data_IF_707210914939
#
_entry.id   IF_707210914939
#
_cell.length_a   1.000
_cell.length_b   1.000
_cell.length_c   1.000
_cell.angle_alpha   90.00
_cell.angle_beta   90.00
_cell.angle_gamma   90.00
#
_symmetry.space_group_name_H-M   'P 1'
#
loop_
_entity.id
_entity.type
_entity.pdbx_description
1 polymer ?
#
# COMPACT_ATOMS: atom_id res chain seq x y z
N UNK A 1 3.96 -15.43 -11.98
CA UNK A 1 3.19 -16.07 -10.71
C UNK A 1 2.01 -16.40 -11.68
N UNK A 2 1.29 -17.46 -11.64
CA UNK A 2 0.02 -17.50 -12.29
C UNK A 2 -0.91 -17.03 -11.22
N UNK A 3 -2.46 -16.57 -11.63
CA UNK A 3 -3.59 -16.09 -10.87
C UNK A 3 -3.59 -18.15 -10.16
N UNK A 4 -4.51 -17.58 -8.99
CA UNK A 4 -4.74 -18.01 -7.81
C UNK A 4 -6.85 -18.35 -8.03
N UNK A 5 -6.87 -19.65 -7.69
CA UNK A 5 -8.17 -19.35 -7.75
C UNK A 5 -8.72 -19.26 -6.39
N UNK A 6 -9.77 -18.52 -5.80
CA UNK A 6 -10.41 -18.51 -4.76
C UNK A 6 -11.52 -19.30 -4.77
N UNK A 7 -11.11 -19.65 -3.07
CA UNK A 7 -11.70 -21.43 -2.51
C UNK A 7 -12.88 -20.97 -2.55
N UNK A 8 -13.93 -20.34 -2.68
CA UNK A 8 -14.96 -20.48 -2.13
C UNK A 8 -15.69 -19.77 -3.20
N UNK A 9 -15.54 -18.67 -4.47
CA UNK A 9 -16.20 -18.66 -6.09
C UNK A 9 -15.22 -19.38 -6.57
N UNK A 10 -14.66 -19.98 -6.52
CA UNK A 10 -13.94 -20.14 -8.28
C UNK A 10 -13.28 -19.67 -8.95
N UNK A 11 -12.90 -18.15 -8.55
CA UNK A 11 -12.87 -17.51 -9.65
C UNK A 11 -10.81 -17.49 -9.69
N UNK A 12 -10.43 -17.20 -10.84
CA UNK A 12 -9.10 -16.57 -11.06
C UNK A 12 -8.93 -14.96 -10.30
N UNK A 13 -8.39 -15.49 -9.14
CA UNK A 13 -7.90 -14.06 -8.62
C UNK A 13 -6.19 -13.72 -8.85
N UNK A 14 -6.16 -12.15 -9.03
CA UNK A 14 -4.41 -11.69 -9.29
C UNK A 14 -4.00 -11.70 -7.73
N UNK A 15 -2.44 -12.11 -7.67
CA UNK A 15 -2.08 -12.23 -6.37
C UNK A 15 -2.11 -10.80 -5.54
N UNK A 16 -2.84 -9.51 -5.76
CA UNK A 16 -3.01 -8.71 -4.80
C UNK A 16 -4.54 -8.76 -4.66
N UNK A 17 -4.95 -9.33 -5.01
CA UNK A 17 -6.40 -9.74 -4.81
C UNK A 17 -6.68 -10.95 -3.92
N UNK A 18 -5.34 -11.42 -3.40
CA UNK A 18 -5.53 -13.00 -2.48
C UNK A 18 -5.39 -12.61 -0.97
N UNK A 19 -6.20 -13.00 -0.17
CA UNK A 19 -6.28 -12.98 1.06
C UNK A 19 -6.28 -14.74 1.53
N UNK A 20 -5.19 -14.78 2.53
CA UNK A 20 -5.07 -16.02 3.04
C UNK A 20 -5.80 -16.15 4.46
N UNK A 21 -6.97 -16.61 4.84
CA UNK A 21 -7.31 -16.69 5.58
C UNK A 21 -7.87 -18.02 6.77
N UNK A 22 -7.53 -17.50 7.65
CA UNK A 22 -7.11 -18.59 8.93
C UNK A 22 -9.03 -19.12 8.66
N UNK A 23 -9.39 -20.09 9.43
CA UNK A 23 -10.15 -20.59 10.06
C UNK A 23 -10.34 -21.16 11.24
N UNK A 24 -11.28 -21.41 12.29
CA UNK A 24 -10.82 -21.97 13.24
C UNK A 24 -10.53 -23.29 13.43
N UNK A 25 -10.29 -24.15 12.90
CA UNK A 25 -9.52 -25.29 12.55
C UNK A 25 -8.23 -25.18 12.60
N UNK A 26 -7.78 -24.04 12.16
CA UNK A 26 -6.18 -24.31 11.97
C UNK A 26 -5.65 -24.11 10.36
N UNK A 27 -6.97 -24.37 9.87
CA UNK A 27 -6.64 -24.29 8.08
C UNK A 27 -6.66 -22.59 6.95
N UNK A 28 -5.64 -22.46 6.53
CA UNK A 28 -6.01 -21.13 5.96
C UNK A 28 -6.57 -21.78 4.22
N UNK A 29 -7.82 -20.85 4.14
CA UNK A 29 -8.27 -21.01 2.62
C UNK A 29 -7.53 -19.49 2.07
N UNK A 30 -7.58 -19.91 0.65
CA UNK A 30 -7.55 -18.73 -0.65
C UNK A 30 -8.69 -17.96 -0.64
N UNK A 31 -9.15 -17.00 -0.11
CA UNK A 31 -10.40 -16.00 -1.15
C UNK A 31 -9.38 -15.20 -1.53
N UNK A 32 -10.57 -14.60 -2.48
CA UNK A 32 -10.33 -13.06 -3.01
C UNK A 32 -10.99 -11.98 -1.99
N UNK A 33 -10.66 -11.06 -2.28
CA UNK A 33 -11.23 -9.74 -1.65
C UNK A 33 -12.58 -9.60 -0.84
N UNK A 34 -13.12 -9.95 -2.55
CA UNK A 34 -14.89 -10.02 -2.21
C UNK A 34 -15.46 -10.82 -1.43
N UNK A 35 -14.85 -12.08 -2.01
CA UNK A 35 -15.37 -13.25 -0.62
C UNK A 35 -15.16 -12.81 0.71
N UNK A 36 -13.72 -12.54 0.86
CA UNK A 36 -12.99 -12.38 2.31
C UNK A 36 -14.23 -10.98 3.04
N UNK A 37 -14.27 -9.78 2.39
CA UNK A 37 -15.25 -9.13 3.16
C UNK A 37 -16.74 -9.60 3.23
N UNK A 38 -17.20 -10.69 1.91
CA UNK A 38 -18.79 -11.11 2.31
C UNK A 38 -19.07 -12.09 3.75
N UNK A 39 -17.70 -12.64 3.57
CA UNK A 39 -17.21 -13.68 5.01
C UNK A 39 -17.36 -12.67 6.27
N UNK A 40 -16.65 -11.41 6.40
CA UNK A 40 -16.29 -10.63 7.41
C UNK A 40 -17.50 -9.98 7.96
N UNK A 41 -18.42 -9.29 6.87
CA UNK A 41 -19.61 -8.71 6.92
C UNK A 41 -20.75 -9.71 7.18
N UNK A 42 -20.92 -11.03 7.26
CA UNK A 42 -21.84 -11.83 7.93
C UNK A 42 -21.58 -12.02 8.99
N UNK A 43 -19.92 -12.46 9.68
CA UNK A 43 -19.73 -12.66 11.33
C UNK A 43 -19.91 -11.59 11.65
N UNK A 44 -19.85 -10.55 11.45
CA UNK A 44 -20.13 -8.93 12.13
C UNK A 44 -21.45 -8.44 12.33
N UNK A 45 -22.33 -9.19 11.01
CA UNK A 45 -23.96 -9.34 11.15
C UNK A 45 -24.19 -7.59 10.17
N UNK A 46 -23.56 -7.51 9.17
CA UNK A 46 -23.53 -6.23 8.31
C UNK A 46 -24.27 -7.53 6.73
N UNK A 47 -25.41 -6.82 6.57
CA UNK A 47 -26.30 -7.23 5.40
C UNK A 47 -26.58 -6.79 3.92
N UNK A 48 -25.88 -5.50 4.53
CA UNK A 48 -25.72 -4.23 3.06
C UNK A 48 -24.61 -3.67 2.84
N UNK A 49 -23.54 -4.52 3.45
CA UNK A 49 -21.98 -3.86 2.96
C UNK A 49 -21.78 -3.86 1.47
N UNK A 50 -21.41 -2.77 0.76
CA UNK A 50 -21.44 -2.37 -0.17
C UNK A 50 -19.80 -3.06 -0.68
N UNK A 51 -19.46 -4.46 -1.24
CA UNK A 51 -18.55 -4.95 -1.75
C UNK A 51 -17.81 -3.97 -3.05
N UNK A 52 -17.85 -3.05 -3.07
CA UNK A 52 -17.20 -2.43 -4.82
C UNK A 52 -15.17 -2.63 -5.12
N UNK A 53 -15.88 -3.05 -6.36
CA UNK A 53 -14.76 -3.24 -6.96
C UNK A 53 -14.60 -1.61 -7.59
N UNK A 54 -13.22 -1.30 -7.40
CA UNK A 54 -12.65 -0.16 -7.81
C UNK A 54 -11.47 0.09 -8.71
N UNK A 55 -12.48 0.24 -10.21
CA UNK A 55 -11.12 0.44 -10.77
C UNK A 55 -9.72 1.09 -10.97
N UNK A 56 -8.82 0.85 -11.22
CA UNK A 56 -7.26 1.61 -11.45
C UNK A 56 -7.50 3.13 -11.90
N UNK A 57 -7.00 4.08 -11.05
CA UNK A 57 -6.70 5.18 -11.81
C UNK A 57 -5.12 5.66 -12.04
N UNK A 58 -4.83 6.75 -13.24
CA UNK A 58 -3.91 6.61 -13.15
C UNK A 58 -3.90 8.38 -12.75
N UNK A 59 -2.68 8.98 -12.23
CA UNK A 59 -2.15 9.96 -11.71
C UNK A 59 -0.62 10.23 -12.24
N UNK A 60 -0.19 11.55 -12.45
CA UNK A 60 0.71 12.08 -12.89
C UNK A 60 1.84 12.99 -11.37
N UNK A 61 3.15 12.40 -11.57
CA UNK A 61 3.69 12.97 -10.28
C UNK A 61 4.43 14.83 -11.08
N UNK A 62 5.10 15.34 -9.67
CA UNK A 62 5.83 16.75 -10.22
C UNK A 62 6.56 16.64 -11.35
N UNK A 63 7.32 15.23 -11.89
CA UNK A 63 8.40 15.16 -12.79
C UNK A 63 7.57 14.63 -14.04
N UNK A 64 6.16 15.03 -14.11
CA UNK A 64 5.09 14.20 -15.32
C UNK A 64 5.34 12.54 -15.30
N UNK A 65 6.03 12.11 -14.53
CA UNK A 65 5.49 10.33 -14.57
C UNK A 65 4.42 10.33 -14.40
N UNK A 66 3.63 8.91 -15.36
CA UNK A 66 2.27 8.43 -15.03
C UNK A 66 2.59 7.24 -13.68
N UNK A 67 1.94 7.39 -13.24
CA UNK A 67 1.37 6.30 -11.93
C UNK A 67 0.21 5.34 -12.09
N UNK A 68 0.05 4.23 -12.08
CA UNK A 68 -1.15 3.62 -11.91
C UNK A 68 -1.20 3.18 -10.83
N UNK A 69 -2.64 3.19 -10.30
CA UNK A 69 -3.16 2.81 -8.51
C UNK A 69 -3.91 2.00 -9.02
N UNK A 70 -3.88 0.50 -8.06
CA UNK A 70 -4.72 -0.02 -7.75
C UNK A 70 -5.49 -0.10 -6.42
N UNK A 71 -6.38 -0.39 -6.28
CA UNK A 71 -7.37 -0.54 -5.01
C UNK A 71 -7.71 -1.73 -4.25
N UNK A 72 -7.93 -1.61 -3.13
CA UNK A 72 -7.99 -3.05 -2.36
C UNK A 72 -9.02 -2.57 -1.04
N UNK A 73 -10.24 -3.21 -1.24
CA UNK A 73 -11.07 -2.38 0.22
C UNK A 73 -10.97 -3.63 1.07
N UNK A 74 -10.97 -3.76 2.52
CA UNK A 74 -10.80 -5.04 3.24
C UNK A 74 -11.64 -4.68 4.14
N UNK A 75 -12.84 -5.34 4.54
CA UNK A 75 -13.11 -5.16 6.18
C UNK A 75 -12.68 -5.90 7.00
N UNK A 76 -12.41 -4.94 8.07
CA UNK A 76 -11.82 -5.57 9.41
C UNK A 76 -12.83 -4.92 10.62
N UNK A 77 -13.71 -6.32 10.88
CA UNK A 77 -14.64 -6.02 11.94
C UNK A 77 -15.66 -4.66 11.66
N UNK A 78 -15.50 -3.82 12.73
CA UNK A 78 -16.28 -2.77 12.52
C UNK A 78 -15.78 -1.60 11.70
N UNK A 79 -15.02 -1.69 11.04
CA UNK A 79 -13.38 -1.02 10.35
C UNK A 79 -13.57 -1.34 8.70
N UNK A 80 -13.38 -0.47 7.66
CA UNK A 80 -12.77 -0.38 6.40
C UNK A 80 -11.30 -0.02 6.12
N UNK A 81 -10.38 -0.97 5.62
CA UNK A 81 -8.89 -0.84 5.07
C UNK A 81 -9.01 -0.17 3.82
N UNK A 82 -9.19 1.14 2.82
CA UNK A 82 -9.11 0.76 1.75
C UNK A 82 -7.61 1.60 1.19
N UNK A 83 -6.89 0.51 0.84
CA UNK A 83 -5.48 0.71 -0.01
C UNK A 83 -5.37 0.74 -1.33
N UNK A 84 -4.09 1.79 -1.74
CA UNK A 84 -4.15 2.14 -2.94
C UNK A 84 -2.98 1.61 -3.05
N UNK A 85 -2.24 1.52 -4.23
CA UNK A 85 -0.84 0.86 -4.06
C UNK A 85 -0.50 0.71 -5.75
N UNK A 86 0.69 1.06 -6.44
CA UNK A 86 1.26 0.48 -7.68
C UNK A 86 1.44 -0.94 -7.73
N UNK A 87 1.53 -1.38 -8.78
CA UNK A 87 1.75 -2.65 -9.31
C UNK A 87 3.36 -3.18 -9.44
N UNK A 88 4.17 -4.11 -9.27
CA UNK A 88 5.29 -4.32 -10.18
C UNK A 88 4.77 -6.06 -10.84
N UNK A 89 4.62 -6.07 -11.72
CA UNK A 89 3.83 -7.20 -12.22
C UNK A 89 3.00 -7.42 -11.92
N UNK A 90 2.20 -8.27 -10.79
CA UNK A 90 1.01 -8.39 -9.77
C UNK A 90 1.18 -8.83 -8.87
N UNK A 91 2.08 -7.79 -8.32
CA UNK A 91 2.67 -7.71 -6.82
C UNK A 91 2.64 -6.00 -6.59
N UNK A 92 1.97 -6.00 -5.23
CA UNK A 92 2.16 -4.24 -4.89
C UNK A 92 3.49 -4.06 -4.70
N UNK A 93 3.86 -2.73 -5.46
CA UNK A 93 5.35 -1.78 -5.33
C UNK A 93 4.84 -0.71 -5.33
N UNK A 94 6.18 -0.16 -5.58
CA UNK A 94 6.39 1.22 -5.85
C UNK A 94 5.43 2.12 -4.35
N UNK A 95 4.71 3.47 -4.58
CA UNK A 95 3.62 3.61 -4.01
C UNK A 95 2.78 3.16 -3.64
N UNK A 96 2.97 3.45 -2.23
CA UNK A 96 1.77 3.02 -1.43
C UNK A 96 0.94 3.45 -0.01
N UNK A 97 -0.73 3.45 0.01
CA UNK A 97 -0.99 4.38 0.51
C UNK A 97 -2.20 3.78 1.15
N UNK A 98 -3.09 3.75 2.64
CA UNK A 98 -3.72 3.51 3.57
C UNK A 98 -4.59 4.57 4.03
N UNK A 99 -6.19 4.47 3.99
CA UNK A 99 -7.00 4.58 5.07
C UNK A 99 -7.86 3.81 5.73
N UNK A 100 -8.15 4.33 6.92
CA UNK A 100 -8.87 3.15 7.86
C UNK A 100 -10.51 4.60 8.06
N UNK A 101 -11.52 3.56 7.53
CA UNK A 101 -12.42 4.04 7.89
C UNK A 101 -13.48 3.41 8.91
N UNK A 102 -15.00 3.93 8.63
CA UNK A 102 -16.00 2.64 9.66
C UNK A 102 -16.96 2.16 8.64
N UNK A 103 -16.80 0.77 8.76
CA UNK A 103 -18.15 0.14 7.63
C UNK A 103 -18.90 0.38 7.20
N UNK A 104 -19.64 1.40 7.58
CA UNK A 104 -20.79 2.14 6.47
C UNK A 104 -20.43 3.26 6.42
N UNK A 105 -19.11 4.21 6.15
CA UNK A 105 -18.51 5.14 5.15
C UNK A 105 -18.74 4.99 4.26
N UNK A 106 -19.19 5.88 3.08
CA UNK A 106 -19.43 5.78 1.68
C UNK A 106 -18.08 5.12 1.09
N UNK A 107 -17.77 4.30 -0.08
CA UNK A 107 -16.62 3.92 -0.24
C UNK A 107 -15.84 4.64 -1.36
N UNK A 108 -16.31 5.56 -2.35
CA UNK A 108 -16.53 6.56 -3.19
C UNK A 108 -16.01 7.71 -2.13
N UNK A 109 -16.45 8.36 -0.97
CA UNK A 109 -15.99 9.52 -0.41
C UNK A 109 -14.51 8.85 -0.01
N UNK A 110 -14.05 8.15 0.80
CA UNK A 110 -13.29 7.16 1.06
C UNK A 110 -12.02 7.21 0.24
N UNK A 111 -12.69 6.80 -1.29
CA UNK A 111 -11.42 6.93 -2.27
C UNK A 111 -11.12 8.38 -2.98
N UNK A 112 -12.16 9.07 -2.99
CA UNK A 112 -11.30 10.81 -3.01
C UNK A 112 -11.10 11.11 -2.21
N UNK A 113 -10.58 10.71 -0.70
CA UNK A 113 -9.61 11.05 0.05
C UNK A 113 -8.21 10.42 0.20
N UNK A 114 -8.43 9.19 -0.06
CA UNK A 114 -7.39 8.50 -0.36
C UNK A 114 -6.66 9.34 -1.76
N UNK A 115 -7.13 9.44 -2.84
CA UNK A 115 -6.55 9.88 -4.28
C UNK A 115 -5.91 11.10 -3.97
N UNK A 116 -6.90 12.22 -2.95
CA UNK A 116 -6.17 13.44 -2.19
C UNK A 116 -4.53 13.00 -1.52
N UNK A 117 -4.49 11.74 -0.60
CA UNK A 117 -3.57 11.67 -0.09
C UNK A 117 -2.64 11.40 -1.13
N UNK A 118 -3.25 10.62 -2.11
CA UNK A 118 -1.57 10.53 -3.00
C UNK A 118 -1.59 11.37 -3.97
N UNK A 119 -1.99 12.41 -3.92
CA UNK A 119 -2.19 13.77 -4.81
C UNK A 119 -1.17 14.16 -4.32
N UNK A 120 -0.96 14.58 -2.99
CA UNK A 120 -0.35 15.35 -1.88
C UNK A 120 1.30 14.77 -1.97
N UNK A 121 1.52 13.15 -1.53
CA UNK A 121 2.60 12.64 -2.12
C UNK A 121 3.20 12.65 -3.20
N UNK A 122 2.30 12.66 -4.42
CA UNK A 122 2.63 12.58 -6.15
C UNK A 122 3.56 14.04 -6.10
N UNK A 123 3.43 15.36 -5.46
CA UNK A 123 3.51 17.12 -5.61
C UNK A 123 4.47 16.91 -5.07
N UNK A 124 5.50 16.18 -4.47
CA UNK A 124 7.34 16.20 -3.97
C UNK A 124 7.71 15.07 -4.12
N UNK A 125 8.92 15.67 -4.14
CA UNK A 125 10.08 14.33 -4.76
C UNK A 125 11.27 14.72 -3.45
N UNK A 126 11.32 13.97 -2.85
CA UNK A 126 12.52 13.54 -1.95
C UNK A 126 14.15 13.58 -1.93
N UNK A 127 14.10 12.41 -3.27
CA UNK A 127 15.41 12.07 -3.56
C UNK A 127 15.71 12.45 -5.18
N UNK A 128 16.76 12.91 -5.30
CA UNK A 128 17.57 12.92 -6.69
C UNK A 128 18.42 11.32 -7.11
N UNK A 129 17.89 10.72 -7.94
CA UNK A 129 18.08 9.22 -7.66
C UNK A 129 19.21 9.30 -8.92
N UNK A 130 19.95 10.21 -9.83
CA UNK A 130 20.70 10.18 -10.60
C UNK A 130 22.00 11.28 -9.99
N UNK A 131 21.92 11.97 -8.82
CA UNK A 131 22.81 12.91 -8.03
C UNK A 131 22.96 11.82 -6.54
N UNK A 132 22.06 11.00 -6.96
CA UNK A 132 22.14 9.68 -5.56
C UNK A 132 22.42 10.99 -3.87
N UNK A 133 21.07 11.87 -3.96
CA UNK A 133 20.93 12.67 -3.05
C UNK A 133 19.22 13.11 -2.33
N UNK A 134 19.50 13.22 -1.05
CA UNK A 134 17.81 14.07 -0.28
C UNK A 134 18.07 15.01 -0.89
N UNK A 135 16.53 15.40 -1.75
CA UNK A 135 16.36 17.04 -1.78
C UNK A 135 15.96 17.80 -0.52
N UNK A 136 16.62 18.89 -0.35
CA UNK A 136 16.47 19.60 0.76
C UNK A 136 16.95 19.03 2.25
N UNK A 137 15.86 18.37 2.77
CA UNK A 137 16.49 17.67 3.76
C UNK A 137 15.29 16.87 4.82
N UNK A 138 14.20 16.46 3.80
CA UNK A 138 13.09 15.80 4.20
C UNK A 138 13.14 14.89 3.35
N UNK A 139 13.26 13.43 4.06
CA UNK A 139 12.40 12.46 3.18
C UNK A 139 11.65 11.44 3.91
N UNK A 140 10.78 11.42 3.29
CA UNK A 140 9.44 10.36 3.31
C UNK A 140 9.21 9.21 2.88
N UNK A 141 8.74 7.98 3.07
CA UNK A 141 8.54 6.42 2.46
C UNK A 141 8.56 5.62 3.46
N UNK A 142 8.10 4.63 2.78
CA UNK A 142 7.92 3.59 3.56
C UNK A 142 9.10 2.50 3.94
N UNK A 143 8.81 1.72 5.33
CA UNK A 143 9.63 0.91 5.64
C UNK A 143 9.16 -0.60 5.15
N UNK A 144 9.85 -1.07 4.24
CA UNK A 144 9.60 -2.46 3.89
C UNK A 144 10.74 -3.58 3.58
N UNK A 145 10.32 -4.36 3.63
CA UNK A 145 11.29 -6.17 3.80
C UNK A 145 11.29 -6.50 2.28
N UNK A 146 12.68 -6.71 2.19
CA UNK A 146 13.09 -7.95 1.20
C UNK A 146 13.76 -8.97 1.18
N UNK A 147 12.44 -10.61 0.93
CA UNK A 147 13.41 -11.73 1.54
C UNK A 147 14.07 -12.35 0.75
N UNK A 148 14.34 -11.97 -0.35
CA UNK A 148 14.89 -12.14 -1.29
C UNK A 148 16.79 -11.58 -0.91
N UNK A 149 16.54 -10.31 -0.07
CA UNK A 149 18.43 -10.11 0.49
C UNK A 149 18.80 -10.56 1.29
N UNK A 150 20.15 -10.68 1.11
CA UNK A 150 20.77 -11.32 2.52
C UNK A 150 21.25 -10.36 3.36
N UNK A 151 20.20 -10.26 4.51
CA UNK A 151 20.55 -8.71 5.40
C UNK A 151 19.60 -8.86 6.76
N UNK A 152 19.83 -8.15 7.41
CA UNK A 152 19.26 -7.19 8.72
C UNK A 152 18.89 -6.25 8.85
N UNK A 153 18.79 -5.50 7.65
CA UNK A 153 18.05 -4.65 7.39
C UNK A 153 17.03 -4.00 6.60
N UNK A 154 16.24 -3.10 6.65
CA UNK A 154 15.14 -2.88 6.27
C UNK A 154 15.23 -2.19 4.79
N UNK A 155 13.98 -2.65 3.64
CA UNK A 155 14.26 -2.42 2.60
C UNK A 155 13.63 -0.61 2.42
N UNK A 156 13.38 0.15 1.69
CA UNK A 156 13.22 1.70 2.06
C UNK A 156 12.74 1.56 0.43
N UNK A 157 10.95 2.25 0.62
CA UNK A 157 10.29 3.04 -0.87
C UNK A 157 10.15 4.12 -0.30
N UNK A 158 10.93 5.35 -1.37
CA UNK A 158 10.62 6.59 -1.36
C UNK A 158 10.39 6.94 -3.10
N UNK A 159 10.00 7.95 -3.00
CA UNK A 159 9.16 8.40 -4.16
C UNK A 159 8.79 7.34 -5.14
N UNK A 160 7.84 6.51 -4.89
CA UNK A 160 7.64 4.80 -5.20
C UNK A 160 8.82 4.37 -5.76
N UNK A 161 10.40 4.24 -5.21
CA UNK A 161 11.26 3.95 -5.57
C UNK A 161 12.11 2.79 -4.45
N UNK A 162 12.56 1.51 -4.72
CA UNK A 162 13.04 0.74 -3.75
C UNK A 162 14.13 1.43 -3.40
N UNK A 163 14.89 1.64 -2.63
CA UNK A 163 16.10 1.84 -1.75
C UNK A 163 16.74 1.50 -0.59
N UNK A 164 17.80 1.17 -1.20
CA UNK A 164 18.43 -0.11 0.02
C UNK A 164 18.90 0.71 1.00
N UNK A 165 19.34 0.09 2.09
CA UNK A 165 19.25 0.77 3.47
C UNK A 165 20.75 1.82 3.29
N UNK A 166 22.05 0.89 2.82
CA UNK A 166 22.99 1.37 2.72
C UNK A 166 23.05 2.74 1.59
N UNK A 167 22.29 2.27 0.31
CA UNK A 167 22.27 3.32 -0.34
C UNK A 167 21.83 4.98 -0.09
N UNK A 168 20.33 4.62 1.53
CA UNK A 168 20.01 5.87 1.92
C UNK A 168 20.97 6.32 2.69
N UNK A 169 21.91 5.98 3.56
CA UNK A 169 23.02 5.92 4.39
C UNK A 169 24.07 6.72 3.64
N UNK A 170 24.23 6.56 2.25
CA UNK A 170 25.24 7.17 1.38
C UNK A 170 24.68 8.22 1.20
N UNK A 171 23.27 8.71 1.02
CA UNK A 171 22.95 9.80 0.48
C UNK A 171 23.12 11.06 2.07
N UNK A 172 22.43 10.19 2.60
CA UNK A 172 23.11 10.96 4.11
C UNK A 172 24.18 11.69 4.67
N UNK A 173 25.27 11.15 4.25
CA UNK A 173 26.61 11.40 3.94
C UNK A 173 26.59 12.61 3.57
N UNK A 174 25.67 13.25 2.87
CA UNK A 174 26.15 14.94 2.67
C UNK A 174 25.47 16.01 3.68
N UNK A 175 24.98 15.88 4.55
CA UNK A 175 24.52 16.01 5.89
C UNK A 175 25.52 16.08 7.12
N UNK A 176 26.71 16.01 6.66
CA UNK A 176 27.74 15.36 7.72
C UNK A 176 27.51 16.35 9.15
N UNK A 177 27.13 16.37 10.08
CA UNK A 177 27.51 17.80 11.11
C UNK A 177 26.45 18.18 11.14
N UNK A 178 25.13 18.01 10.42
CA UNK A 178 23.92 18.13 11.02
C UNK A 178 22.99 17.24 12.24
N UNK A 179 21.72 17.94 12.39
CA UNK A 179 20.74 16.91 13.51
C UNK A 179 19.81 16.52 12.79
N UNK A 180 19.02 15.55 13.15
CA UNK A 180 17.97 14.30 12.62
C UNK A 180 17.34 13.83 13.75
N UNK A 181 15.69 14.08 12.65
CA UNK A 181 14.25 13.27 13.65
C UNK A 181 13.64 12.61 12.49
N UNK A 182 13.87 10.95 13.10
CA UNK A 182 13.29 10.30 12.39
C UNK A 182 11.74 9.85 13.11
N UNK A 183 10.58 9.85 12.19
CA UNK A 183 9.57 9.85 12.66
C UNK A 183 8.81 8.48 12.24
N UNK A 184 8.12 7.75 12.69
CA UNK A 184 7.50 6.19 12.47
C UNK A 184 5.84 6.65 12.64
N UNK A 185 5.06 6.63 11.60
CA UNK A 185 3.51 6.43 11.66
C UNK A 185 2.57 5.32 11.28
N UNK A 186 1.74 5.06 11.41
CA UNK A 186 0.99 3.84 10.92
C UNK A 186 0.87 4.32 9.40
N UNK A 187 0.52 3.06 8.18
CA UNK A 187 -0.08 3.05 7.09
C UNK A 187 -1.12 4.63 6.93
N UNK A 188 -1.50 4.39 7.85
CA UNK A 188 -3.08 5.02 7.48
C UNK A 188 -3.09 6.75 7.73
N UNK A 189 -2.24 7.06 8.99
CA UNK A 189 -1.74 8.32 8.99
C UNK A 189 -1.25 9.22 7.89
N UNK A 190 -1.31 10.28 8.39
CA UNK A 190 -0.91 11.46 7.18
C UNK A 190 0.82 11.96 7.77
N UNK A 191 1.68 12.06 6.72
CA UNK A 191 2.97 12.43 6.83
C UNK A 191 3.54 13.49 6.38
#
# INVERSE_FOLDING_TARGET
>A
MAHERCEQCGNQTPPWDTIHCGSGDGHYELLCTSCFNARIAESAGFTDFENVRLDPIQLIDCEGDAHQFHFQLRLLGARIALDGFELQGELPAGYRFQLIGEADDDVFVLLGRLIEKIRRALSFRHVDFRERRIIDSMVRGRIEWDESQPGHLPLVVVDGKEVLWDDLGRMLMSMEGWQFRLEIADPSDEL
#
